data_IF_446764164706
#
_entry.id   IF_446764164706
#
_cell.length_a   1.000
_cell.length_b   1.000
_cell.length_c   1.000
_cell.angle_alpha   90.00
_cell.angle_beta   90.00
_cell.angle_gamma   90.00
#
_symmetry.space_group_name_H-M   'P 1'
#
loop_
_entity.id
_entity.type
_entity.pdbx_description
1 polymer ?
#
# COMPACT_ATOMS: atom_id res chain seq x y z
N UNK A 1 13.10 14.95 -1.21
CA UNK A 1 11.58 15.70 -1.41
C UNK A 1 11.36 16.99 -2.23
N UNK A 2 10.55 16.93 -3.01
CA UNK A 2 10.17 17.73 -3.96
C UNK A 2 8.98 18.43 -3.27
N UNK A 3 9.02 20.10 -4.35
CA UNK A 3 7.68 20.57 -4.62
C UNK A 3 6.97 20.24 -5.39
N UNK A 4 5.26 20.01 -4.90
CA UNK A 4 4.60 19.59 -5.49
C UNK A 4 4.25 20.16 -6.85
N UNK A 5 4.73 21.28 -7.19
CA UNK A 5 4.65 21.99 -8.41
C UNK A 5 6.06 21.18 -9.55
N UNK A 6 6.94 20.66 -8.88
CA UNK A 6 8.03 20.38 -9.92
C UNK A 6 7.42 18.45 -9.52
N UNK A 7 7.25 17.83 -9.12
CA UNK A 7 6.28 16.76 -8.93
C UNK A 7 5.19 16.54 -10.45
N UNK A 8 4.56 17.63 -10.27
CA UNK A 8 3.46 17.81 -11.01
C UNK A 8 3.56 17.92 -12.39
N UNK A 9 5.08 18.85 -12.84
CA UNK A 9 5.72 19.05 -13.81
C UNK A 9 6.05 17.58 -14.29
N UNK A 10 6.94 17.01 -13.49
CA UNK A 10 7.50 15.42 -14.07
C UNK A 10 5.93 14.50 -14.16
N UNK A 11 5.22 14.55 -13.46
CA UNK A 11 4.05 13.62 -13.67
C UNK A 11 3.74 13.97 -15.60
N UNK A 12 3.68 14.99 -15.73
CA UNK A 12 2.85 15.77 -17.08
C UNK A 12 3.91 15.56 -18.16
N UNK A 13 5.53 15.65 -17.47
CA UNK A 13 6.42 14.99 -18.61
C UNK A 13 6.43 13.43 -19.06
N UNK A 14 5.91 13.01 -18.06
CA UNK A 14 5.76 11.69 -18.23
C UNK A 14 4.50 11.00 -19.33
N UNK A 15 3.99 11.44 -18.63
CA UNK A 15 2.83 10.87 -19.55
C UNK A 15 1.42 9.75 -19.60
N UNK A 16 2.78 9.04 -18.36
CA UNK A 16 2.45 7.76 -18.13
C UNK A 16 0.98 7.43 -16.86
N UNK A 17 0.04 6.86 -16.79
CA UNK A 17 -0.64 7.01 -15.73
C UNK A 17 -0.08 6.94 -14.16
N UNK A 18 -0.65 7.46 -13.20
CA UNK A 18 -0.21 7.96 -12.05
C UNK A 18 -0.40 6.92 -10.69
N UNK A 19 0.02 6.65 -9.93
CA UNK A 19 -0.65 5.62 -9.11
C UNK A 19 0.15 6.11 -7.78
N UNK A 20 -0.35 6.36 -6.51
CA UNK A 20 -0.55 6.68 -5.24
C UNK A 20 -0.37 5.41 -4.37
N UNK A 21 0.69 5.29 -3.95
CA UNK A 21 0.01 4.21 -2.64
C UNK A 21 -0.09 4.48 -1.31
N UNK A 22 -0.69 4.06 -0.44
CA UNK A 22 -1.00 4.32 0.90
C UNK A 22 0.21 3.50 2.09
N UNK A 23 0.74 3.94 2.77
CA UNK A 23 1.82 3.26 3.80
C UNK A 23 1.37 1.90 3.80
N UNK A 24 -0.16 1.75 4.00
CA UNK A 24 -0.45 0.29 4.93
C UNK A 24 -0.85 -0.91 3.69
N UNK A 25 -0.47 -0.50 2.39
CA UNK A 25 0.08 -1.53 1.24
C UNK A 25 1.20 -1.79 1.07
N UNK A 26 2.08 -1.01 1.34
CA UNK A 26 3.20 -1.55 1.14
C UNK A 26 4.16 -1.93 2.41
N UNK A 27 3.31 -1.67 3.66
CA UNK A 27 3.69 -2.44 4.78
C UNK A 27 3.09 -4.29 4.53
N UNK A 28 1.93 -4.24 3.87
CA UNK A 28 1.02 -5.55 3.59
C UNK A 28 2.50 -6.92 2.86
N UNK A 29 3.21 -5.71 2.22
CA UNK A 29 4.35 -7.03 1.31
C UNK A 29 5.34 -7.43 2.70
N UNK A 30 6.18 -6.38 3.47
CA UNK A 30 6.79 -6.93 4.64
C UNK A 30 5.72 -7.53 5.51
N UNK A 31 4.97 -7.77 6.04
CA UNK A 31 4.11 -8.26 6.91
C UNK A 31 3.46 -9.75 6.59
N UNK A 32 3.95 -10.09 4.99
CA UNK A 32 4.01 -11.12 4.33
C UNK A 32 2.77 -12.12 5.05
N UNK A 33 1.97 -13.30 4.77
CA UNK A 33 0.84 -13.65 4.92
C UNK A 33 -0.14 -13.85 6.33
N UNK A 34 -0.86 -12.78 6.04
CA UNK A 34 -1.95 -12.64 6.89
C UNK A 34 -3.10 -12.86 5.83
N UNK A 35 -4.31 -13.33 6.36
CA UNK A 35 -5.52 -14.18 5.81
C UNK A 35 -5.81 -13.11 4.19
N UNK A 36 -5.55 -11.96 4.02
CA UNK A 36 -5.55 -11.20 2.66
C UNK A 36 -4.53 -11.42 1.60
N UNK A 37 -3.48 -11.27 2.35
CA UNK A 37 -2.16 -11.53 1.21
C UNK A 37 -1.89 -12.77 0.61
N UNK A 38 -1.96 -13.17 -0.39
CA UNK A 38 -1.70 -14.39 -1.10
C UNK A 38 -0.63 -13.81 -2.34
N UNK A 39 0.42 -15.08 -2.87
CA UNK A 39 0.58 -15.48 -3.88
C UNK A 39 0.80 -14.59 -5.32
N UNK A 40 -1.16 -14.58 -5.37
CA UNK A 40 -1.19 -13.59 -6.36
C UNK A 40 -0.93 -12.16 -6.06
N UNK A 41 -1.34 -11.57 -4.95
CA UNK A 41 -1.24 -10.39 -4.54
C UNK A 41 0.46 -9.82 -4.25
N UNK A 42 1.04 -11.03 -4.10
CA UNK A 42 2.53 -10.92 -3.95
C UNK A 42 3.20 -10.47 -5.76
N UNK A 43 2.38 -11.34 -6.82
CA UNK A 43 3.00 -11.48 -7.65
C UNK A 43 2.26 -10.13 -8.36
N UNK A 44 1.24 -9.84 -8.74
CA UNK A 44 0.89 -8.48 -8.67
C UNK A 44 1.92 -7.40 -8.36
N UNK A 45 1.95 -7.23 -6.92
CA UNK A 45 3.11 -6.10 -6.92
C UNK A 45 4.34 -6.02 -7.32
N UNK A 46 4.59 -7.50 -7.89
CA UNK A 46 6.00 -7.13 -8.25
C UNK A 46 5.81 -6.81 -10.19
N UNK A 47 4.93 -7.36 -10.57
CA UNK A 47 4.57 -6.79 -11.62
C UNK A 47 4.17 -5.06 -11.75
N UNK A 48 3.76 -4.51 -10.86
CA UNK A 48 3.40 -3.32 -10.72
C UNK A 48 4.78 -2.36 -10.69
N UNK A 49 5.89 -2.83 -9.86
CA UNK A 49 6.78 -2.51 -9.54
C UNK A 49 7.57 -2.21 -11.33
N UNK A 50 7.63 -3.68 -11.73
CA UNK A 50 8.32 -3.71 -13.33
C UNK A 50 7.55 -2.62 -13.81
N UNK A 51 6.21 -2.37 -14.13
CA UNK A 51 5.73 -1.32 -14.94
C UNK A 51 5.80 -0.30 -14.62
N UNK A 52 6.21 0.34 -12.95
CA UNK A 52 7.02 1.47 -13.13
C UNK A 52 8.63 1.50 -12.94
N UNK A 53 9.20 0.73 -12.99
CA UNK A 53 10.39 0.55 -13.61
C UNK A 53 10.82 0.89 -15.19
N UNK A 54 10.29 0.15 -15.65
CA UNK A 54 9.93 0.50 -17.35
C UNK A 54 9.17 1.67 -17.59
N UNK A 55 8.88 2.62 -16.57
CA UNK A 55 8.26 3.94 -16.94
C UNK A 55 6.86 4.11 -17.67
N UNK A 56 6.11 2.78 -17.43
CA UNK A 56 4.65 2.29 -18.22
C UNK A 56 3.65 3.48 -16.95
N UNK A 57 3.88 3.18 -15.83
CA UNK A 57 3.38 3.54 -14.55
C UNK A 57 4.55 4.58 -13.68
N UNK A 58 3.63 6.25 -13.12
CA UNK A 58 4.73 6.68 -12.48
C UNK A 58 3.99 6.69 -10.92
N UNK A 59 4.92 6.69 -10.51
CA UNK A 59 4.92 6.31 -8.77
C UNK A 59 4.88 7.59 -7.90
N UNK A 60 4.14 7.98 -7.27
CA UNK A 60 4.13 9.12 -6.37
C UNK A 60 3.69 9.05 -5.20
N UNK A 61 4.55 9.36 -3.73
CA UNK A 61 4.59 8.92 -2.30
C UNK A 61 4.49 10.12 -1.96
N UNK A 62 3.43 10.74 -0.85
CA UNK A 62 3.87 11.61 0.26
C UNK A 62 5.34 11.31 1.31
N UNK A 63 5.79 12.29 1.55
CA UNK A 63 7.03 12.78 1.90
C UNK A 63 6.40 11.62 3.72
N UNK A 64 5.36 11.70 3.87
CA UNK A 64 4.52 10.88 5.61
C UNK A 64 4.50 9.62 5.47
N UNK A 65 4.58 9.01 3.74
CA UNK A 65 4.70 7.40 3.52
C UNK A 65 6.01 7.24 4.05
N UNK A 66 7.16 7.71 3.37
CA UNK A 66 8.80 7.24 3.88
C UNK A 66 8.87 7.85 5.34
N UNK A 67 8.80 8.34 5.88
CA UNK A 67 8.94 8.72 7.62
C UNK A 67 8.57 7.38 7.96
N UNK A 68 6.66 6.62 8.13
CA UNK A 68 5.84 5.78 8.25
C UNK A 68 6.79 4.63 7.84
N UNK A 69 7.15 4.73 6.90
CA UNK A 69 8.01 3.08 6.82
C UNK A 69 9.41 3.28 7.33
N UNK A 70 10.41 3.99 7.18
CA UNK A 70 11.55 3.87 7.94
C UNK A 70 10.83 3.34 9.83
N UNK A 71 9.87 4.44 10.32
CA UNK A 71 9.68 3.90 11.62
C UNK A 71 9.05 2.73 11.73
N UNK A 72 8.31 2.07 10.93
CA UNK A 72 7.74 0.72 11.14
C UNK A 72 8.40 -0.55 10.17
N UNK A 73 9.20 -0.23 10.00
CA UNK A 73 10.51 -1.11 9.08
C UNK A 73 10.53 -2.39 9.59
N UNK A 74 11.54 -2.19 10.81
CA UNK A 74 12.29 -2.56 11.65
C UNK A 74 11.42 -3.47 12.98
N UNK A 75 10.22 -3.19 13.25
CA UNK A 75 9.36 -3.57 13.89
C UNK A 75 8.06 -4.82 13.14
N UNK A 76 8.00 -3.62 11.76
CA UNK A 76 7.17 -5.18 10.80
C UNK A 76 7.89 -6.13 9.61
N UNK A 77 9.21 -6.00 10.13
CA UNK A 77 10.14 -7.08 9.73
C UNK A 77 10.10 -8.58 10.13
N UNK A 78 10.13 -8.23 11.89
CA UNK A 78 10.22 -9.45 12.92
C UNK A 78 8.76 -9.78 12.80
N UNK A 79 8.00 -9.73 11.62
CA UNK A 79 6.62 -10.41 12.13
C UNK A 79 6.14 -11.96 11.56
N UNK A 80 7.45 -11.82 9.77
CA UNK A 80 7.54 -12.56 9.03
C UNK A 80 7.73 -13.90 9.34
N UNK A 81 9.24 -13.72 9.98
CA UNK A 81 9.86 -14.96 10.09
C UNK A 81 9.49 -15.64 10.95
N UNK A 82 8.75 -14.54 12.04
CA UNK A 82 8.28 -15.65 13.65
C UNK A 82 6.88 -16.32 13.36
N UNK A 83 5.99 -15.23 12.04
CA UNK A 83 4.86 -16.67 11.97
C UNK A 83 5.16 -17.59 11.25
N UNK A 84 6.42 -18.11 10.97
CA UNK A 84 6.79 -19.54 10.72
C UNK A 84 7.43 -20.45 11.30
N UNK A 85 8.22 -19.32 12.20
CA UNK A 85 8.72 -20.12 13.27
C UNK A 85 7.77 -20.80 14.43
N UNK A 86 6.36 -19.62 14.26
CA UNK A 86 5.13 -20.34 15.12
C UNK A 86 4.40 -21.33 14.30
N UNK A 87 4.81 -21.19 13.35
CA UNK A 87 3.90 -22.31 12.41
C UNK A 87 5.16 -24.06 12.82
N UNK A 88 5.94 -23.81 12.46
CA UNK A 88 6.81 -24.74 12.99
C UNK A 88 6.56 -25.50 14.47
N UNK A 89 6.72 -24.67 15.93
CA UNK A 89 6.38 -24.86 16.87
C UNK A 89 4.69 -25.53 16.58
N UNK A 90 4.03 -25.10 16.29
CA UNK A 90 2.66 -25.64 16.43
C UNK A 90 2.89 -27.39 15.69
N UNK A 91 3.44 -27.47 14.32
CA UNK A 91 3.70 -28.69 13.83
C UNK A 91 4.47 -29.47 14.45
N UNK A 92 5.18 -29.26 15.08
CA UNK A 92 6.18 -30.00 16.06
C UNK A 92 5.52 -30.04 17.53
N UNK A 93 4.57 -29.37 18.08
CA UNK A 93 3.85 -30.00 19.20
C UNK A 93 3.06 -30.80 18.91
N UNK A 94 2.24 -31.01 17.56
CA UNK A 94 1.16 -31.44 16.95
C UNK A 94 1.98 -32.95 16.75
N UNK A 95 2.94 -33.14 16.63
CA UNK A 95 3.57 -34.02 16.12
C UNK A 95 4.20 -35.41 17.78
N UNK A 96 4.67 -34.19 18.21
CA UNK A 96 5.02 -34.58 19.60
C UNK A 96 3.66 -35.32 20.51
N UNK A 97 2.55 -35.10 20.33
CA UNK A 97 1.14 -35.51 20.60
C UNK A 97 0.77 -36.84 19.66
N UNK A 98 0.90 -36.56 18.60
CA UNK A 98 0.78 -37.84 18.36
C UNK A 98 1.31 -39.04 18.10
N UNK A 99 2.77 -38.72 18.55
CA UNK A 99 3.93 -39.66 19.12
C UNK A 99 3.55 -40.46 20.59
N UNK A 100 3.32 -39.46 21.38
CA UNK A 100 2.42 -39.38 22.68
C UNK A 100 1.44 -40.59 22.29
N UNK A 101 0.31 -40.54 21.81
CA UNK A 101 -0.78 -41.39 21.50
C UNK A 101 -0.38 -42.85 20.86
N UNK A 102 0.66 -43.17 20.51
CA UNK A 102 1.56 -44.50 19.62
C UNK A 102 1.79 -44.29 18.43
N UNK A 103 1.23 -43.11 17.56
CA UNK A 103 1.64 -42.76 16.23
C UNK A 103 2.78 -42.87 16.11
N UNK A 104 2.96 -43.09 14.70
CA UNK A 104 4.24 -43.47 13.80
C UNK A 104 4.67 -42.52 12.45
N UNK A 105 5.25 -41.87 12.37
CA UNK A 105 5.93 -40.78 11.25
C UNK A 105 6.71 -40.00 11.42
N UNK A 106 7.38 -39.32 10.40
CA UNK A 106 8.19 -38.66 10.10
C UNK A 106 7.95 -37.14 10.50
N UNK A 107 8.23 -36.64 11.55
CA UNK A 107 8.63 -35.24 12.20
C UNK A 107 8.89 -34.35 10.52
N UNK A 108 7.37 -33.39 10.48
CA UNK A 108 7.02 -32.14 9.73
C UNK A 108 8.00 -31.27 9.92
N UNK A 109 8.91 -30.77 9.41
CA UNK A 109 9.94 -29.48 10.16
C UNK A 109 9.88 -28.96 8.34
N UNK A 110 9.30 -27.64 8.45
CA UNK A 110 9.04 -26.62 7.50
C UNK A 110 10.55 -25.80 7.52
N UNK A 111 11.57 -25.88 6.42
CA UNK A 111 12.68 -25.24 6.20
C UNK A 111 12.53 -23.87 7.26
N UNK A 112 12.85 -23.32 7.48
CA UNK A 112 13.54 -22.04 8.32
C UNK A 112 13.19 -20.53 6.95
N UNK A 113 12.70 -20.07 6.99
CA UNK A 113 12.46 -19.02 5.68
C UNK A 113 13.59 -18.11 6.38
N UNK A 114 15.00 -17.98 5.62
CA UNK A 114 16.14 -17.55 5.95
C UNK A 114 16.41 -16.27 4.63
N UNK A 115 15.02 -15.58 3.91
CA UNK A 115 15.37 -14.52 3.40
C UNK A 115 13.70 -13.91 3.15
N UNK A 116 12.65 -14.67 3.82
CA UNK A 116 11.54 -13.58 3.10
C UNK A 116 11.51 -12.44 3.31
N UNK A 117 11.71 -11.97 4.61
CA UNK A 117 12.14 -10.50 4.75
C UNK A 117 13.23 -9.58 4.48
N UNK A 118 14.09 -10.44 4.05
CA UNK A 118 15.03 -9.14 2.76
C UNK A 118 14.38 -10.00 1.19
N UNK A 119 14.01 -10.55 0.72
CA UNK A 119 12.73 -10.51 -0.51
C UNK A 119 11.65 -9.38 -0.27
N UNK A 120 11.15 -9.12 0.40
CA UNK A 120 9.78 -8.34 0.88
C UNK A 120 10.51 -7.13 1.04
N UNK A 121 11.84 -6.88 1.84
CA UNK A 121 12.25 -5.39 1.73
C UNK A 121 13.28 -5.11 0.73
N UNK A 122 13.48 -5.89 -0.32
CA UNK A 122 14.13 -5.98 -1.63
C UNK A 122 13.07 -5.22 -2.67
N UNK A 123 11.90 -5.90 -2.65
CA UNK A 123 10.86 -5.10 -3.33
C UNK A 123 10.54 -3.83 -3.19
N UNK A 124 9.94 -3.70 -1.54
CA UNK A 124 9.52 -2.37 -0.75
C UNK A 124 10.83 -1.37 -1.71
N UNK A 125 12.08 -1.63 -1.27
CA UNK A 125 12.85 -0.98 -1.77
C UNK A 125 12.80 -0.33 -2.88
N UNK A 126 12.49 -1.02 -3.91
CA UNK A 126 12.42 -0.98 -5.74
C UNK A 126 11.35 0.56 -5.28
N UNK A 127 10.04 0.19 -4.68
CA UNK A 127 9.12 0.94 -4.74
C UNK A 127 9.14 2.83 -4.82
N UNK A 128 10.10 2.20 -3.54
CA UNK A 128 10.88 3.78 -2.52
C UNK A 128 11.50 4.19 -3.57
N UNK A 129 12.83 4.16 -4.60
CA UNK A 129 13.73 4.18 -5.28
C UNK A 129 13.37 4.86 -6.68
N UNK A 130 11.60 4.16 -7.02
CA UNK A 130 11.48 4.24 -8.26
C UNK A 130 10.45 5.66 -7.81
N UNK A 131 9.78 5.73 -6.67
CA UNK A 131 9.29 6.94 -6.34
C UNK A 131 9.27 8.43 -6.25
N UNK A 132 8.06 9.39 -7.19
CA UNK A 132 8.75 11.08 -6.46
C UNK A 132 7.69 11.07 -5.27
N UNK A 133 8.87 11.54 -4.83
CA UNK A 133 8.63 11.69 -3.55
C UNK A 133 8.23 13.70 -2.99
N UNK A 134 6.60 13.74 -2.90
CA UNK A 134 6.32 15.41 -2.43
C UNK A 134 6.33 15.35 -1.26
N UNK A 135 6.69 16.85 -1.24
CA UNK A 135 6.68 17.68 0.38
C UNK A 135 5.38 17.65 0.67
N UNK A 136 5.35 17.33 2.20
CA UNK A 136 3.68 17.75 2.84
C UNK A 136 3.52 19.30 2.77
N UNK A 137 2.57 19.71 2.62
CA UNK A 137 2.25 21.45 2.48
C UNK A 137 2.00 21.69 3.80
N UNK A 138 1.82 23.11 3.91
CA UNK A 138 1.06 22.88 4.67
C UNK A 138 -0.58 23.57 4.72
N UNK A 139 -0.97 23.31 2.90
CA UNK A 139 -2.33 23.14 2.45
C UNK A 139 -3.16 21.63 2.66
N UNK A 140 -2.20 20.89 2.45
CA UNK A 140 -2.92 19.17 2.58
C UNK A 140 -2.75 19.04 4.64
N UNK A 141 -1.87 19.57 4.97
CA UNK A 141 -1.91 19.84 6.33
C UNK A 141 -3.33 20.13 6.98
N UNK A 142 -3.55 21.05 7.00
CA UNK A 142 -5.05 22.11 6.89
C UNK A 142 -6.06 21.25 6.35
N UNK A 143 -6.06 21.01 5.70
CA UNK A 143 -7.12 19.65 4.68
C UNK A 143 -7.10 18.37 6.42
N UNK A 144 -6.03 17.58 6.07
CA UNK A 144 -6.00 16.55 6.61
C UNK A 144 -6.82 16.88 8.22
N UNK A 145 -6.51 17.92 9.08
CA UNK A 145 -6.86 18.17 9.96
C UNK A 145 -8.41 18.25 10.29
N UNK A 146 -8.79 19.45 9.06
CA UNK A 146 -10.30 19.75 8.61
C UNK A 146 -10.84 17.69 8.75
N UNK A 147 -10.35 17.19 8.16
CA UNK A 147 -11.30 15.45 7.69
C UNK A 147 -11.42 15.39 9.67
N UNK A 148 -9.98 15.49 9.93
CA UNK A 148 -10.36 14.64 11.49
C UNK A 148 -11.45 15.20 11.97
N UNK A 149 -11.27 16.81 12.38
CA UNK A 149 -12.42 17.82 12.92
C UNK A 149 -13.76 17.07 12.61
N UNK A 150 -14.03 17.01 11.57
CA UNK A 150 -15.13 16.85 10.66
C UNK A 150 -15.66 15.19 10.85
N UNK A 151 -14.96 14.02 11.18
CA UNK A 151 -14.70 12.85 10.63
C UNK A 151 -15.33 12.33 9.32
N UNK A 152 -14.65 12.87 8.37
CA UNK A 152 -14.85 12.98 6.77
C UNK A 152 -13.90 11.98 6.46
N UNK A 153 -14.20 10.92 6.11
CA UNK A 153 -13.00 9.80 5.53
C UNK A 153 -11.81 10.32 5.00
N UNK A 154 -11.09 9.73 5.24
CA UNK A 154 -10.47 8.23 5.82
C UNK A 154 -10.92 8.45 7.47
N UNK A 155 -10.71 9.38 8.08
CA UNK A 155 -10.99 10.20 9.46
C UNK A 155 -12.72 9.67 10.16
N UNK A 156 -12.57 9.14 11.47
CA UNK A 156 -14.09 8.61 11.47
C UNK A 156 -13.71 9.05 12.85
N UNK A 157 -15.02 9.28 13.69
CA UNK A 157 -15.30 9.83 15.34
C UNK A 157 -14.41 8.67 16.39
N UNK A 158 -13.48 9.33 17.30
CA UNK A 158 -12.63 8.50 18.28
C UNK A 158 -11.47 7.72 17.58
N UNK A 159 -10.75 8.09 16.22
CA UNK A 159 -9.83 7.32 16.11
C UNK A 159 -8.54 8.82 15.75
N UNK A 160 -7.65 7.66 16.00
CA UNK A 160 -6.74 8.87 15.33
C UNK A 160 -5.48 8.52 13.69
N UNK A 161 -6.58 9.05 13.14
CA UNK A 161 -6.83 8.70 11.41
C UNK A 161 -5.96 10.22 10.89
N UNK A 162 -5.38 10.60 11.74
CA UNK A 162 -4.80 12.09 10.76
C UNK A 162 -3.63 11.40 9.97
N UNK A 163 -2.69 10.24 9.81
CA UNK A 163 -2.25 10.13 9.04
C UNK A 163 -2.28 9.55 7.92
N UNK A 164 -3.08 8.81 7.74
CA UNK A 164 -4.25 8.49 6.75
C UNK A 164 -4.95 9.77 5.51
N UNK A 165 -5.68 11.22 6.67
CA UNK A 165 -5.66 11.87 6.17
C UNK A 165 -4.93 12.71 5.09
N UNK A 166 -3.55 12.62 6.03
CA UNK A 166 -2.84 13.43 5.56
C UNK A 166 -1.83 12.72 4.34
N UNK A 167 -1.83 11.64 3.87
CA UNK A 167 -1.60 10.83 2.81
C UNK A 167 -2.82 10.92 1.76
N UNK A 168 -3.90 10.98 1.88
CA UNK A 168 -4.80 11.53 0.87
C UNK A 168 -4.90 12.70 0.22
N UNK A 169 -4.87 13.43 0.92
CA UNK A 169 -4.80 15.19 1.01
C UNK A 169 -3.31 15.36 0.26
N UNK A 170 -1.93 14.98 0.25
CA UNK A 170 -1.56 14.72 -0.19
C UNK A 170 -1.20 14.76 -1.49
N UNK A 171 -1.82 13.59 -2.08
CA UNK A 171 -1.87 12.76 -3.15
C UNK A 171 -3.37 13.85 -4.16
N UNK A 172 -4.12 14.29 -3.21
CA UNK A 172 -5.03 15.22 -4.18
C UNK A 172 -4.19 16.46 -4.31
N UNK A 173 -3.44 17.17 -3.65
CA UNK A 173 -2.64 18.28 -3.80
C UNK A 173 -2.52 18.04 -5.03
N UNK A 174 -1.16 16.62 -5.31
CA UNK A 174 0.01 16.54 -6.20
C UNK A 174 -1.25 16.72 -7.57
N UNK A 175 -2.20 15.45 -7.33
CA UNK A 175 -3.45 15.50 -8.51
C UNK A 175 -3.72 16.70 -8.95
N UNK A 176 -4.09 17.17 -8.08
CA UNK A 176 -5.16 18.29 -8.86
C UNK A 176 -4.22 19.38 -9.23
N UNK A 177 -2.52 19.63 -8.73
CA UNK A 177 -1.55 20.41 -9.45
C UNK A 177 -1.15 19.93 -10.82
N UNK A 178 -1.28 18.27 -11.06
CA UNK A 178 -0.89 17.72 -12.39
C UNK A 178 -2.14 18.20 -13.48
N UNK A 179 -3.23 18.23 -12.99
CA UNK A 179 -4.22 18.03 -13.95
C UNK A 179 -4.44 19.67 -13.78
N UNK A 180 -3.85 20.60 -13.41
CA UNK A 180 -4.08 22.31 -13.64
C UNK A 180 -2.89 22.09 -15.00
N UNK A 181 -1.85 21.58 -15.19
CA UNK A 181 -1.17 21.84 -16.05
C UNK A 181 -1.14 20.63 -17.35
N UNK A 182 -2.32 19.61 -17.28
CA UNK A 182 -2.79 19.27 -18.52
C UNK A 182 -2.65 17.90 -18.10
N UNK A 183 -2.19 17.45 -17.51
CA UNK A 183 -2.30 15.53 -17.02
C UNK A 183 -3.80 15.20 -17.20
N UNK A 184 -3.81 14.32 -18.31
CA UNK A 184 -5.01 13.71 -18.72
C UNK A 184 -5.01 12.07 -19.05
N UNK A 185 -3.84 11.09 -18.31
CA UNK A 185 -3.99 9.80 -18.03
C UNK A 185 -4.89 9.59 -16.81
N UNK A 186 -4.76 7.97 -16.72
CA UNK A 186 -6.00 7.78 -15.66
C UNK A 186 -4.75 7.66 -14.23
N UNK A 187 -5.54 8.20 -12.93
CA UNK A 187 -4.84 7.81 -11.42
C UNK A 187 -5.63 7.01 -10.90
N UNK A 188 -4.61 6.16 -10.08
CA UNK A 188 -4.70 5.42 -9.20
C UNK A 188 -4.24 5.65 -7.70
N UNK A 189 -5.76 5.35 -6.63
CA UNK A 189 -5.08 5.17 -5.26
C UNK A 189 -5.17 3.73 -4.78
N UNK A 190 -3.99 3.18 -4.13
CA UNK A 190 -3.77 1.90 -3.41
C UNK A 190 -4.17 2.29 -2.27
N UNK A 191 -4.81 1.79 -1.70
CA UNK A 191 -4.48 1.11 -0.14
C UNK A 191 -5.81 0.13 0.35
N UNK A 192 -5.21 -0.84 1.76
CA UNK A 192 -5.38 -2.19 1.85
C UNK A 192 -6.10 -1.33 3.09
N UNK A 193 -5.94 -0.47 3.90
CA UNK A 193 -7.30 0.40 4.91
C UNK A 193 -8.45 0.13 4.33
N UNK A 194 -9.43 -0.43 3.95
CA UNK A 194 -10.41 -0.79 3.47
C UNK A 194 -11.21 -0.28 4.98
N UNK A 195 -11.24 -0.34 5.84
CA UNK A 195 -11.74 0.63 7.19
C UNK A 195 -11.67 1.46 6.81
N UNK A 196 -10.99 2.55 6.24
CA UNK A 196 -11.13 3.59 6.63
C UNK A 196 -11.51 4.43 5.04
N UNK A 197 -10.33 3.56 3.90
CA UNK A 197 -11.12 4.33 2.86
C UNK A 197 -11.99 3.53 1.91
N UNK A 198 -12.66 2.29 2.32
CA UNK A 198 -13.53 1.75 1.71
C UNK A 198 -15.02 1.18 2.29
N UNK A 199 -15.83 1.38 1.51
CA UNK A 199 -17.36 0.14 2.15
C UNK A 199 -17.11 -0.69 2.37
N UNK A 200 -17.13 -1.27 4.38
CA UNK A 200 -17.29 -2.36 4.68
C UNK A 200 -18.15 -3.69 4.26
N UNK A 201 -19.28 -2.95 3.57
CA UNK A 201 -20.38 -4.04 3.65
C UNK A 201 -20.52 -4.16 1.64
N UNK A 202 -19.56 -3.08 1.15
CA UNK A 202 -19.52 -3.59 -0.76
C UNK A 202 -18.65 -3.92 -1.50
N UNK A 203 -17.11 -3.51 -0.07
CA UNK A 203 -16.01 -3.91 -0.68
C UNK A 203 -15.53 -2.44 -1.76
N UNK A 204 -16.31 -1.57 -2.03
CA UNK A 204 -16.05 -0.42 -2.52
C UNK A 204 -15.33 0.65 -2.19
N UNK A 205 -15.05 2.00 -2.53
CA UNK A 205 -14.87 3.04 -2.28
C UNK A 205 -16.12 3.71 -1.12
N UNK A 206 -15.37 4.07 -0.06
CA UNK A 206 -16.02 4.67 1.25
C UNK A 206 -17.15 5.94 0.42
N UNK A 207 -18.59 5.82 0.88
CA UNK A 207 -19.51 7.06 0.40
C UNK A 207 -19.06 8.33 0.40
N UNK A 208 -18.41 9.03 1.10
CA UNK A 208 -17.73 9.94 1.61
C UNK A 208 -16.94 10.34 0.23
N UNK A 209 -16.09 9.49 0.30
CA UNK A 209 -14.93 9.35 -1.18
C UNK A 209 -15.39 9.66 -2.43
N UNK A 210 -16.36 8.75 -2.91
CA UNK A 210 -17.08 9.04 -3.96
C UNK A 210 -17.08 9.73 -4.65
N UNK A 211 -17.32 11.47 -4.49
CA UNK A 211 -17.75 12.51 -5.14
C UNK A 211 -16.45 13.08 -5.47
N UNK A 212 -15.79 13.11 -4.81
CA UNK A 212 -14.07 13.35 -4.05
C UNK A 212 -13.04 12.67 -5.20
N UNK A 213 -13.35 11.46 -5.32
CA UNK A 213 -12.25 10.71 -6.16
C UNK A 213 -12.89 11.20 -7.78
N UNK A 214 -14.35 11.03 -7.87
CA UNK A 214 -15.07 11.28 -9.20
C UNK A 214 -14.25 12.29 -9.31
N UNK A 215 -14.26 13.90 -8.77
CA UNK A 215 -13.79 14.69 -9.38
C UNK A 215 -12.16 15.57 -10.07
N UNK A 216 -11.64 14.37 -9.71
CA UNK A 216 -10.22 14.53 -9.68
C UNK A 216 -9.89 12.79 -10.82
N UNK A 217 -11.14 12.18 -10.96
CA UNK A 217 -10.45 10.91 -11.71
C UNK A 217 -9.84 10.08 -11.12
N UNK A 218 -9.69 9.96 -9.91
CA UNK A 218 -8.55 9.01 -9.56
C UNK A 218 -9.55 7.63 -8.87
N UNK A 219 -9.27 6.70 -9.45
CA UNK A 219 -9.35 5.30 -9.11
C UNK A 219 -9.75 4.58 -8.14
N UNK A 220 -10.48 3.84 -6.79
CA UNK A 220 -9.63 3.71 -5.99
C UNK A 220 -9.50 1.46 -5.92
N UNK A 221 -7.76 1.18 -6.17
CA UNK A 221 -8.29 -0.20 -5.51
C UNK A 221 -7.55 -0.38 -4.40
N UNK A 222 -8.51 -1.97 -3.37
CA UNK A 222 -7.96 -2.52 -2.41
C UNK A 222 -6.88 -3.17 -2.04
N UNK A 223 -6.32 -3.39 -3.54
CA UNK A 223 -5.43 -4.30 -3.23
C UNK A 223 -4.12 -4.34 -4.58
N UNK A 224 -3.08 -5.48 -4.75
CA UNK A 224 -2.00 -4.70 -5.77
C UNK A 224 -2.61 -5.75 -6.93
N UNK A 225 -3.31 -6.97 -6.14
CA UNK A 225 -4.25 -7.51 -7.53
C UNK A 225 -5.20 -7.28 -8.26
N UNK A 226 -6.05 -6.13 -7.27
CA UNK A 226 -7.34 -5.58 -8.15
C UNK A 226 -6.55 -4.36 -8.73
N UNK A 227 -5.93 -3.42 -8.35
CA UNK A 227 -4.85 -2.58 -9.47
C UNK A 227 -4.77 -3.26 -10.38
N UNK A 228 -3.50 -4.15 -10.27
CA UNK A 228 -3.24 -4.81 -12.05
C UNK A 228 -4.19 -5.72 -12.62
N UNK A 229 -5.28 -5.52 -12.33
CA UNK A 229 -6.43 -6.43 -13.21
C UNK A 229 -7.58 -5.31 -13.64
N UNK A 230 -6.87 -3.93 -13.25
CA UNK A 230 -8.12 -2.42 -13.94
C UNK A 230 -7.45 -2.96 -15.26
N UNK A 231 -8.95 -2.32 -15.94
CA UNK A 231 -8.56 -2.26 -17.67
C UNK A 231 -7.50 -1.49 -18.04
N UNK A 232 -7.14 -0.23 -17.58
CA UNK A 232 -5.94 0.71 -17.95
C UNK A 232 -4.56 0.19 -17.48
N UNK A 233 -4.30 -0.71 -16.37
CA UNK A 233 -3.02 -1.09 -16.09
C UNK A 233 -2.76 -2.53 -16.69
N UNK A 234 -4.13 -3.27 -16.91
CA UNK A 234 -3.76 -4.56 -17.35
C UNK A 234 -3.70 -4.57 -19.01
N UNK A 235 -3.47 -3.28 -19.81
CA UNK A 235 -3.21 -2.84 -20.96
C UNK A 235 -1.85 -2.64 -20.80
N UNK A 236 -0.95 -2.45 -20.28
CA UNK A 236 0.22 -2.01 -19.67
C UNK A 236 1.32 -3.11 -20.18
#
# INVERSE_FOLDING_TARGET
MSAVADVAASIVAAGAPLLFIDTCSLLDIVRGQRDAFTRDQATAAVTIIDLIEAGKLSLVLPEQITNEMADNLQGVQKDGTKSIRALNDRVRQMHEIMMAFGGTGPAIVLPAPTDYENLADAIVARYLAKSSITETTKSATHKAAQRVITAKAPAASGKQSYKDCLVLESCLEVLSAARSLGFSAGAYFLSSNIAEYGDAAKKSLHPQLVTEFAAHRLDFAKSFLELRYTIAIAAL
#
